data_IF_482473940099
#
_entry.id   IF_482473940099
#
_cell.length_a   1.000
_cell.length_b   1.000
_cell.length_c   1.000
_cell.angle_alpha   90.00
_cell.angle_beta   90.00
_cell.angle_gamma   90.00
#
_symmetry.space_group_name_H-M   'P 1'
#
loop_
_entity.id
_entity.type
_entity.pdbx_description
1 polymer ?
#
# COMPACT_ATOMS: atom_id res chain seq x y z
N UNK A 1 2.44 -11.51 17.77
CA UNK A 1 2.88 -10.64 16.78
C UNK A 1 2.08 -9.30 16.58
N UNK A 2 2.49 -8.00 16.42
CA UNK A 2 1.59 -7.13 15.97
C UNK A 2 2.23 -6.70 14.93
N UNK A 3 0.97 -6.38 14.18
CA UNK A 3 1.40 -5.77 12.30
C UNK A 3 2.07 -4.53 12.64
N UNK A 4 1.46 -3.57 13.39
CA UNK A 4 1.79 -1.96 13.52
C UNK A 4 2.97 -1.56 14.67
N UNK A 5 4.19 -2.86 15.15
CA UNK A 5 5.10 -2.57 15.51
C UNK A 5 6.34 -3.08 14.96
N UNK A 6 6.56 -2.64 13.95
CA UNK A 6 7.82 -2.78 12.92
C UNK A 6 9.01 -2.29 13.59
N UNK A 7 10.07 -2.59 13.47
CA UNK A 7 11.31 -2.12 14.47
C UNK A 7 12.35 -1.34 13.09
N UNK A 8 12.93 -0.07 13.71
CA UNK A 8 13.61 -0.01 12.22
C UNK A 8 14.07 -0.45 11.13
N UNK A 9 15.31 -1.55 11.62
CA UNK A 9 15.54 -2.64 10.61
C UNK A 9 14.89 -3.00 9.62
N UNK A 10 13.17 -3.33 10.29
CA UNK A 10 12.74 -3.66 9.18
C UNK A 10 11.84 -3.46 8.37
N UNK A 11 12.16 -1.77 8.34
CA UNK A 11 10.61 -1.05 8.03
C UNK A 11 10.75 -0.83 6.43
N UNK A 12 11.93 -1.44 5.90
CA UNK A 12 12.23 -1.10 4.30
C UNK A 12 11.59 -2.36 3.63
N UNK A 13 11.73 -3.61 4.53
CA UNK A 13 11.26 -4.82 3.53
C UNK A 13 9.81 -4.93 4.10
N UNK A 14 9.30 -4.43 5.50
CA UNK A 14 7.82 -3.76 5.38
C UNK A 14 7.16 -3.03 4.26
N UNK A 15 7.89 -2.36 4.23
CA UNK A 15 7.14 -1.13 3.06
C UNK A 15 7.46 -1.48 1.84
N UNK A 16 7.93 -2.30 1.18
CA UNK A 16 8.08 -2.98 0.32
C UNK A 16 7.22 -4.31 -0.10
N UNK A 17 6.73 -5.32 1.18
CA UNK A 17 5.91 -6.16 1.45
C UNK A 17 4.66 -5.61 1.12
N UNK A 18 3.86 -4.64 1.67
CA UNK A 18 2.77 -3.99 1.53
C UNK A 18 2.41 -2.87 0.48
N UNK A 19 3.99 -2.88 -0.28
CA UNK A 19 3.50 -2.09 -1.49
C UNK A 19 2.81 -3.43 -2.90
N UNK A 20 3.50 -4.75 -2.32
CA UNK A 20 3.43 -5.68 -3.36
C UNK A 20 2.28 -6.52 -2.48
N UNK A 21 1.82 -6.44 -1.73
CA UNK A 21 0.42 -6.78 -1.18
C UNK A 21 -0.82 -5.87 -2.12
N UNK A 22 -0.67 -4.48 -2.06
CA UNK A 22 -1.65 -3.73 -2.72
C UNK A 22 -1.75 -3.81 -4.34
N UNK A 23 -0.46 -4.37 -4.75
CA UNK A 23 -0.19 -4.49 -6.41
C UNK A 23 -0.93 -5.53 -6.88
N UNK A 24 -0.85 -6.57 -5.68
CA UNK A 24 -1.46 -8.05 -6.32
C UNK A 24 -2.63 -8.33 -6.43
N UNK A 25 -3.40 -7.82 -4.95
CA UNK A 25 -4.60 -7.76 -4.75
C UNK A 25 -5.51 -6.40 -5.79
N UNK A 26 -4.66 -5.47 -6.13
CA UNK A 26 -5.31 -4.29 -6.80
C UNK A 26 -5.93 -3.52 -5.25
N UNK A 27 -5.83 -3.46 -4.11
CA UNK A 27 -6.46 -2.38 -3.02
C UNK A 27 -5.20 -1.85 -2.58
N UNK A 28 -5.77 -0.43 -2.18
CA UNK A 28 -5.22 0.61 -0.79
C UNK A 28 -4.58 -0.22 0.07
N UNK A 29 -3.63 0.06 0.50
CA UNK A 29 -3.06 -0.07 2.35
C UNK A 29 -2.61 1.03 2.67
N UNK A 30 -3.30 1.05 3.88
CA UNK A 30 -3.16 1.89 5.34
C UNK A 30 -2.39 0.94 6.18
N UNK A 31 -1.06 1.11 6.07
CA UNK A 31 0.21 0.55 6.76
C UNK A 31 0.55 1.89 7.59
N UNK A 32 -0.08 1.18 9.13
CA UNK A 32 0.53 2.16 10.46
C UNK A 32 1.12 1.25 11.45
N UNK A 33 2.30 2.31 11.55
CA UNK A 33 3.48 1.73 12.76
C UNK A 33 3.31 2.79 13.80
N UNK A 34 3.73 2.30 14.90
CA UNK A 34 3.97 2.64 16.08
C UNK A 34 5.27 3.43 16.30
N UNK A 35 5.57 4.58 16.68
CA UNK A 35 6.77 5.65 16.89
C UNK A 35 7.04 6.11 18.15
N UNK A 36 8.36 5.65 18.30
CA UNK A 36 8.83 5.00 19.66
C UNK A 36 10.34 4.86 19.93
N UNK A 37 10.85 4.54 21.08
CA UNK A 37 12.29 4.29 20.94
C UNK A 37 12.58 2.75 20.04
N UNK A 38 11.25 1.99 20.18
CA UNK A 38 11.77 0.72 19.71
C UNK A 38 11.58 0.32 18.60
N UNK A 39 10.31 1.33 18.24
CA UNK A 39 9.74 1.10 16.56
C UNK A 39 9.88 2.45 15.98
N UNK A 40 10.00 2.54 14.67
CA UNK A 40 10.51 3.37 14.35
C UNK A 40 9.91 4.29 13.12
N UNK A 41 7.96 4.68 13.37
CA UNK A 41 7.18 4.91 12.99
C UNK A 41 7.16 4.75 11.05
N UNK A 42 7.30 5.84 10.41
CA UNK A 42 7.14 5.39 8.69
C UNK A 42 5.64 4.64 8.61
N UNK A 43 4.84 5.10 9.18
CA UNK A 43 3.32 5.09 8.48
C UNK A 43 3.56 5.05 7.20
N UNK A 44 2.68 4.68 6.34
CA UNK A 44 2.91 4.39 4.74
C UNK A 44 1.05 4.12 4.63
N UNK A 45 0.84 5.40 3.81
CA UNK A 45 -0.43 5.14 2.90
C UNK A 45 0.38 4.47 1.40
N UNK A 46 0.16 3.54 1.20
CA UNK A 46 -0.19 2.76 -0.60
C UNK A 46 -1.37 3.10 -1.19
N UNK A 47 -1.30 4.03 -2.35
CA UNK A 47 -3.03 4.14 -3.60
C UNK A 47 -1.82 3.47 -4.49
N UNK A 48 -3.05 3.07 -5.31
CA UNK A 48 -2.79 2.80 -6.65
C UNK A 48 -3.30 3.89 -8.11
N UNK A 49 -2.16 4.03 -8.93
CA UNK A 49 -2.54 4.60 -10.11
C UNK A 49 -2.27 3.85 -11.07
N UNK A 50 -3.03 4.24 -12.06
CA UNK A 50 -2.46 3.89 -13.45
C UNK A 50 -2.14 4.96 -14.34
N UNK A 51 -1.35 4.62 -15.31
CA UNK A 51 -0.91 5.33 -16.60
C UNK A 51 -0.50 4.70 -17.50
N UNK A 52 -1.05 4.81 -18.89
CA UNK A 52 -0.92 4.05 -19.90
C UNK A 52 -0.76 2.56 -20.10
N UNK A 53 -1.88 2.37 -19.05
CA UNK A 53 -2.80 0.86 -19.07
C UNK A 53 -1.51 -0.23 -17.79
N UNK A 54 -0.86 0.76 -17.12
CA UNK A 54 0.09 0.41 -16.05
C UNK A 54 -0.28 0.74 -14.87
N UNK A 55 -0.60 -0.04 -14.21
CA UNK A 55 -1.05 -0.44 -12.29
C UNK A 55 0.69 -0.17 -11.48
N UNK A 56 0.69 1.27 -11.03
CA UNK A 56 1.44 1.28 -10.31
C UNK A 56 1.42 1.49 -8.45
N UNK A 57 2.03 1.65 -7.69
CA UNK A 57 1.94 2.02 -6.38
C UNK A 57 2.29 3.78 -6.25
N UNK A 58 1.60 4.44 -5.85
CA UNK A 58 1.65 5.83 -5.00
C UNK A 58 1.92 5.75 -3.66
N UNK A 59 2.90 6.07 -2.80
CA UNK A 59 3.22 5.83 -1.41
C UNK A 59 3.24 7.71 -0.90
N UNK A 60 2.38 7.53 0.21
CA UNK A 60 2.29 8.83 0.77
C UNK A 60 3.00 8.05 2.33
N UNK A 61 4.23 8.45 2.79
CA UNK A 61 4.63 7.89 3.92
C UNK A 61 4.52 9.15 5.31
N UNK A 62 4.21 8.78 6.17
CA UNK A 62 4.12 10.03 7.68
C UNK A 62 5.51 9.86 7.79
N UNK A 63 5.87 11.44 7.97
CA UNK A 63 7.24 12.06 8.14
C UNK A 63 7.01 12.29 9.71
N UNK A 64 7.43 13.47 9.96
CA UNK A 64 7.28 14.04 11.24
C UNK A 64 5.97 14.84 11.27
N UNK A 65 5.23 14.27 10.69
CA UNK A 65 3.61 14.78 10.80
C UNK A 65 3.12 13.77 11.86
N UNK A 66 2.19 14.83 12.65
CA UNK A 66 1.40 13.77 13.40
C UNK A 66 0.38 13.08 12.75
N UNK A 67 0.15 13.74 11.53
CA UNK A 67 -1.30 12.02 10.92
C UNK A 67 -1.19 12.96 9.50
N UNK A 68 -1.66 11.57 8.37
CA UNK A 68 -2.20 12.20 7.24
C UNK A 68 -3.18 11.66 6.77
N UNK A 69 -3.89 12.29 5.98
CA UNK A 69 -4.90 11.82 5.03
C UNK A 69 -5.36 11.79 4.02
N UNK A 70 -5.93 10.51 3.50
CA UNK A 70 -5.77 10.81 2.06
C UNK A 70 -7.84 9.97 1.90
N UNK A 71 -8.34 10.43 0.69
CA UNK A 71 -9.70 9.80 -0.02
C UNK A 71 -9.46 9.06 -0.66
N UNK A 72 -10.15 7.97 -0.97
CA UNK A 72 -10.03 6.57 -1.67
C UNK A 72 -11.33 6.75 -2.55
N UNK A 73 -11.27 6.81 -3.99
CA UNK A 73 -12.32 6.14 -4.99
C UNK A 73 -12.52 4.61 -5.12
N UNK A 74 -13.53 4.13 -4.40
CA UNK A 74 -13.62 2.88 -4.15
C UNK A 74 -13.59 1.90 -6.03
N UNK A 75 -13.95 2.70 -6.56
CA UNK A 75 -14.63 2.20 -7.90
C UNK A 75 -13.55 2.04 -8.97
N UNK A 76 -12.32 2.82 -8.66
CA UNK A 76 -11.00 2.48 -9.32
C UNK A 76 -10.63 1.13 -8.91
N UNK A 77 -10.74 0.82 -7.68
CA UNK A 77 -9.84 -0.29 -7.69
C UNK A 77 -10.98 -1.45 -7.79
N UNK A 78 -12.31 -1.68 -7.82
CA UNK A 78 -13.07 -1.97 -7.81
C UNK A 78 -12.87 -2.71 -9.67
N UNK A 79 -12.89 -1.66 -10.62
CA UNK A 79 -12.46 -1.58 -12.12
C UNK A 79 -11.77 -2.24 -12.43
N UNK A 80 -10.24 -2.07 -11.29
CA UNK A 80 -8.93 -2.90 -11.94
C UNK A 80 -8.70 -4.43 -11.43
N UNK A 81 -9.61 -4.38 -10.69
CA UNK A 81 -9.93 -5.80 -10.16
C UNK A 81 -10.21 -6.45 -11.60
N UNK A 82 -11.94 -6.05 -11.78
CA UNK A 82 -12.10 -7.34 -12.78
C UNK A 82 -11.71 -7.23 -13.91
N UNK A 83 -10.86 -6.50 -14.55
CA UNK A 83 -9.50 -6.26 -15.58
C UNK A 83 -9.03 -7.53 -15.55
N UNK A 84 -8.48 -7.14 -14.60
CA UNK A 84 -7.52 -8.37 -14.26
C UNK A 84 -7.97 -9.55 -14.18
N UNK A 85 -9.34 -9.89 -13.56
CA UNK A 85 -9.57 -11.41 -13.56
C UNK A 85 -9.68 -11.26 -15.00
N UNK A 86 -10.79 -11.00 -15.65
CA UNK A 86 -10.77 -11.13 -17.24
C UNK A 86 -9.75 -11.33 -17.75
N UNK A 87 -8.41 -10.17 -17.60
CA UNK A 87 -7.06 -10.80 -18.54
C UNK A 87 -6.51 -12.04 -17.78
N UNK A 88 -6.70 -12.74 -16.79
CA UNK A 88 -6.22 -13.92 -16.54
C UNK A 88 -6.97 -15.09 -16.98
N UNK A 89 -8.08 -14.73 -17.18
CA UNK A 89 -8.53 -15.76 -17.94
C UNK A 89 -8.71 -15.95 -19.72
N UNK A 90 -7.61 -15.17 -20.06
CA UNK A 90 -7.81 -14.99 -21.63
C UNK A 90 -6.22 -16.02 -21.92
N UNK A 91 -5.61 -16.09 -20.79
CA UNK A 91 -4.39 -16.57 -21.09
C UNK A 91 -3.89 -17.93 -20.27
N UNK A 92 -5.17 -18.38 -19.66
CA UNK A 92 -5.69 -19.80 -18.70
C UNK A 92 -5.79 -21.14 -19.84
#
# INVERSE_FOLDING_TARGET
>A
LSPSRIVRRGIESWQMYVQVRALENRIPILAANVENRRFGGNSTIVDLVENNKVVNTKLTKLKKENSVSKEFKLKKYQKTRKIRFSDANKFS
#
